data_IF_901607371039
#
_entry.id   IF_901607371039
#
_cell.length_a   1.000
_cell.length_b   1.000
_cell.length_c   1.000
_cell.angle_alpha   90.00
_cell.angle_beta   90.00
_cell.angle_gamma   90.00
#
_symmetry.space_group_name_H-M   'P 1'
#
loop_
_entity.id
_entity.type
_entity.pdbx_description
1 polymer ?
#
# COMPACT_ATOMS: atom_id res chain seq x y z
N UNK A 1 -11.25 19.11 15.63
CA UNK A 1 -9.58 18.85 15.65
C UNK A 1 -8.87 19.87 15.55
N UNK A 2 -7.49 19.67 16.09
CA UNK A 2 -6.67 20.64 15.52
C UNK A 2 -6.39 21.21 14.42
N UNK A 3 -6.05 21.97 13.93
CA UNK A 3 -5.88 22.49 11.87
C UNK A 3 -4.42 22.08 11.57
N UNK A 4 -3.72 21.34 12.79
CA UNK A 4 -2.75 21.05 11.94
C UNK A 4 -2.87 19.14 12.22
N UNK A 5 -4.19 18.94 12.53
CA UNK A 5 -4.72 17.68 12.43
C UNK A 5 -4.72 17.54 11.32
N UNK A 6 -5.70 18.24 10.89
CA UNK A 6 -6.66 18.13 9.52
C UNK A 6 -5.10 17.99 8.28
N UNK A 7 -4.08 19.37 8.36
CA UNK A 7 -3.29 19.64 7.44
C UNK A 7 -2.35 18.31 7.52
N UNK A 8 -1.92 17.72 8.20
CA UNK A 8 -1.72 16.26 8.46
C UNK A 8 -1.88 14.86 7.66
N UNK A 9 -3.09 15.32 8.24
CA UNK A 9 -3.90 13.81 7.48
C UNK A 9 -4.45 14.57 5.80
N UNK A 10 -4.32 15.40 5.14
CA UNK A 10 -3.76 15.45 3.88
C UNK A 10 -2.72 15.35 3.11
N UNK A 11 -1.62 15.99 4.50
CA UNK A 11 -0.03 15.49 4.14
C UNK A 11 -0.05 14.07 3.31
N UNK A 12 -0.67 12.95 4.41
CA UNK A 12 -0.17 11.59 4.72
C UNK A 12 -1.35 10.91 2.86
N UNK A 13 -2.21 11.99 2.33
CA UNK A 13 -2.70 11.73 0.55
C UNK A 13 -1.93 12.55 0.12
N UNK A 14 -1.74 13.44 -0.12
CA UNK A 14 -1.74 14.53 -0.96
C UNK A 14 -0.03 14.86 -0.78
N UNK A 15 1.21 14.70 0.49
CA UNK A 15 2.14 15.32 -0.13
C UNK A 15 2.20 17.11 0.80
N UNK A 16 3.15 17.51 0.11
CA UNK A 16 3.46 19.19 0.00
C UNK A 16 2.18 19.72 -0.65
N UNK A 17 1.57 19.32 -1.25
CA UNK A 17 0.18 19.61 -1.89
C UNK A 17 -0.56 20.38 -1.15
N UNK A 18 -0.36 19.85 0.10
CA UNK A 18 -1.63 19.80 1.07
C UNK A 18 -0.78 20.52 2.52
N UNK A 19 -0.20 21.47 1.98
CA UNK A 19 1.04 22.27 3.00
C UNK A 19 0.30 23.56 2.83
N UNK A 20 0.23 23.93 4.09
CA UNK A 20 -1.29 25.43 4.29
C UNK A 20 -2.28 25.19 4.00
N UNK A 21 -2.98 24.00 3.85
CA UNK A 21 -4.30 23.65 4.16
C UNK A 21 -4.86 23.59 5.80
N UNK A 22 -3.96 23.36 6.87
CA UNK A 22 -4.51 24.33 8.17
C UNK A 22 -5.93 24.80 8.24
N UNK A 23 -5.63 26.24 7.80
CA UNK A 23 -6.70 27.18 7.76
C UNK A 23 -7.93 26.54 7.27
N UNK A 24 -7.94 25.75 6.17
CA UNK A 24 -9.18 24.92 5.68
C UNK A 24 -10.18 24.41 6.62
N UNK A 25 -9.78 24.33 7.49
CA UNK A 25 -10.64 23.10 8.40
C UNK A 25 -11.72 24.16 8.85
N UNK A 26 -11.79 25.14 9.01
CA UNK A 26 -12.36 26.12 9.37
C UNK A 26 -13.83 26.76 8.52
N UNK A 27 -13.13 25.92 7.09
CA UNK A 27 -14.09 26.80 6.35
C UNK A 27 -15.16 25.52 5.32
N UNK A 28 -16.43 25.64 5.97
CA UNK A 28 -16.97 24.46 5.09
C UNK A 28 -16.90 23.97 3.69
N UNK A 29 -16.29 25.61 2.85
CA UNK A 29 -16.00 25.94 1.30
C UNK A 29 -15.09 24.94 0.97
N UNK A 30 -13.39 24.90 1.92
CA UNK A 30 -12.32 24.43 1.73
C UNK A 30 -12.21 22.91 1.99
N UNK A 31 -12.97 23.10 3.55
CA UNK A 31 -12.66 21.59 3.88
C UNK A 31 -13.55 20.32 2.90
N UNK A 32 -14.48 20.71 2.44
CA UNK A 32 -15.61 20.06 1.49
C UNK A 32 -14.74 19.91 0.28
N UNK A 33 -14.14 20.89 -0.44
CA UNK A 33 -13.07 20.55 -1.78
C UNK A 33 -12.43 19.50 -1.19
N UNK A 34 -11.54 19.81 0.07
CA UNK A 34 -10.25 19.09 0.23
C UNK A 34 -11.00 17.37 0.68
N UNK A 35 -12.54 17.28 1.12
CA UNK A 35 -13.10 15.89 1.13
C UNK A 35 -13.43 15.43 -0.27
N UNK A 36 -14.04 16.51 -0.81
CA UNK A 36 -13.79 15.57 -2.38
C UNK A 36 -12.87 15.15 -3.10
N UNK A 37 -11.87 15.43 -2.94
CA UNK A 37 -10.08 15.77 -3.28
C UNK A 37 -9.81 14.07 -3.36
N UNK A 38 -10.32 13.85 -1.48
CA UNK A 38 -9.69 12.83 -0.70
C UNK A 38 -10.90 11.66 -0.97
N UNK A 39 -11.94 11.11 -1.18
CA UNK A 39 -13.01 10.64 -1.76
C UNK A 39 -12.63 10.19 -2.73
N UNK A 40 -12.13 10.79 -4.06
CA UNK A 40 -12.12 10.61 -5.00
C UNK A 40 -10.06 9.59 -5.14
N UNK A 41 -9.43 10.02 -4.42
CA UNK A 41 -8.44 9.44 -3.98
C UNK A 41 -8.43 8.31 -3.33
N UNK A 42 -9.37 8.06 -2.48
CA UNK A 42 -9.21 6.77 -1.79
C UNK A 42 -10.17 6.06 -3.03
N UNK A 43 -11.31 6.44 -2.91
CA UNK A 43 -12.23 5.44 -3.98
C UNK A 43 -11.13 4.51 -5.62
N UNK A 44 -10.01 5.55 -5.64
CA UNK A 44 -9.23 4.93 -7.04
C UNK A 44 -8.54 4.07 -6.09
N UNK A 45 -7.93 4.47 -5.16
CA UNK A 45 -6.75 3.40 -3.70
C UNK A 45 -7.67 1.76 -3.95
N UNK A 46 -8.62 2.18 -3.67
CA UNK A 46 -9.87 1.02 -3.18
C UNK A 46 -10.20 0.23 -4.79
N UNK A 47 -10.21 0.48 -5.86
CA UNK A 47 -10.40 0.14 -7.21
C UNK A 47 -8.81 -0.59 -7.24
N UNK A 48 -7.66 -0.31 -6.85
CA UNK A 48 -6.67 -1.18 -7.43
C UNK A 48 -6.01 -1.89 -6.09
N UNK A 49 -7.25 -2.35 -5.13
CA UNK A 49 -6.54 -3.60 -3.93
C UNK A 49 -7.24 -4.43 -4.93
N UNK A 50 -6.50 -5.50 -4.57
CA UNK A 50 -6.55 -7.20 -5.50
C UNK A 50 -7.72 -8.16 -4.32
N UNK A 51 -8.91 -7.76 -4.90
CA UNK A 51 -9.93 -8.55 -3.92
C UNK A 51 -11.17 -8.43 -4.86
N UNK A 52 -12.15 -9.58 -4.38
CA UNK A 52 -13.74 -9.59 -4.92
C UNK A 52 -14.29 -8.10 -5.13
N UNK A 53 -15.03 -8.21 -6.71
CA UNK A 53 -16.18 -7.25 -6.91
C UNK A 53 -16.72 -6.98 -5.59
N UNK A 54 -17.36 -7.69 -5.07
CA UNK A 54 -18.38 -7.65 -3.88
C UNK A 54 -17.82 -6.85 -3.05
N UNK A 55 -16.45 -7.10 -2.60
CA UNK A 55 -15.65 -6.66 -0.95
C UNK A 55 -15.67 -4.97 -1.84
N UNK A 56 -14.81 -4.88 -2.58
CA UNK A 56 -14.78 -3.50 -3.37
C UNK A 56 -16.43 -2.79 -3.36
N UNK A 57 -17.23 -3.18 -3.89
CA UNK A 57 -18.15 -2.39 -4.28
C UNK A 57 -18.87 -2.09 -2.61
N UNK A 58 -18.56 -2.82 -1.74
CA UNK A 58 -18.90 -2.20 -0.14
C UNK A 58 -17.87 -1.53 0.25
N UNK A 59 -16.54 -1.56 -0.13
CA UNK A 59 -15.58 -0.30 0.39
C UNK A 59 -15.37 0.87 -0.17
N UNK A 60 -16.44 0.74 -1.68
CA UNK A 60 -16.76 2.24 -2.15
C UNK A 60 -17.88 2.98 -1.23
N UNK A 61 -18.74 1.96 -1.12
CA UNK A 61 -20.00 2.34 -0.95
C UNK A 61 -20.07 2.67 0.77
N UNK A 62 -18.99 2.01 1.42
CA UNK A 62 -18.85 2.84 2.71
C UNK A 62 -17.49 4.23 2.47
N UNK A 63 -17.15 4.26 1.95
CA UNK A 63 -16.44 5.52 1.51
C UNK A 63 -17.36 6.94 1.04
N UNK A 64 -18.44 6.18 -0.12
CA UNK A 64 -19.27 7.08 -0.44
C UNK A 64 -20.34 7.63 0.67
N UNK A 65 -20.77 6.93 1.51
CA UNK A 65 -21.34 7.19 3.14
C UNK A 65 -20.60 8.17 3.91
N UNK A 66 -19.00 8.26 4.09
CA UNK A 66 -18.36 8.67 5.24
C UNK A 66 -18.03 9.96 4.62
N UNK A 67 -18.08 10.06 3.40
CA UNK A 67 -18.04 11.32 2.59
C UNK A 67 -19.39 12.21 2.84
N UNK A 68 -20.58 11.30 2.43
CA UNK A 68 -21.69 12.06 2.68
C UNK A 68 -22.04 11.99 4.11
N UNK A 69 -21.91 11.54 4.93
CA UNK A 69 -21.87 12.23 6.27
C UNK A 69 -20.85 13.27 6.59
N UNK A 70 -20.31 13.63 5.90
CA UNK A 70 -19.03 14.81 6.39
C UNK A 70 -19.54 16.35 5.78
N UNK A 71 -21.00 16.13 5.00
CA UNK A 71 -21.35 17.35 3.86
C UNK A 71 -22.27 17.90 5.27
N UNK A 72 -22.81 17.50 6.68
CA UNK A 72 -23.36 18.42 7.64
C UNK A 72 -22.27 19.16 8.19
N UNK A 73 -23.60 20.20 8.53
CA UNK A 73 -22.62 21.46 9.18
C UNK A 73 -21.81 21.37 10.27
N UNK A 74 -22.61 20.11 10.92
CA UNK A 74 -21.78 19.86 12.40
C UNK A 74 -21.47 17.77 12.52
N UNK A 75 -20.41 17.64 12.70
CA UNK A 75 -20.07 16.61 12.66
C UNK A 75 -21.01 15.57 13.40
N UNK A 76 -21.82 14.58 13.22
CA UNK A 76 -22.52 13.65 13.96
C UNK A 76 -21.99 11.96 13.43
N UNK A 77 -23.04 11.61 14.79
CA UNK A 77 -22.21 10.25 14.93
C UNK A 77 -21.92 9.63 13.66
N UNK A 78 -22.59 9.42 12.82
CA UNK A 78 -23.17 8.42 11.51
C UNK A 78 -21.40 8.76 10.33
N UNK A 79 -20.52 10.19 11.16
CA UNK A 79 -19.45 10.46 10.35
C UNK A 79 -18.29 9.42 11.37
N UNK A 80 -18.52 9.19 12.66
CA UNK A 80 -18.04 7.66 13.04
C UNK A 80 -18.85 6.79 13.22
N UNK A 81 -19.86 6.32 12.81
CA UNK A 81 -20.21 5.12 12.66
C UNK A 81 -20.05 4.41 10.96
N UNK A 82 -19.37 5.48 9.42
CA UNK A 82 -19.05 5.63 8.43
C UNK A 82 -17.65 5.06 8.79
N UNK A 83 -16.95 6.23 9.71
CA UNK A 83 -15.54 5.67 9.68
C UNK A 83 -15.22 4.15 10.10
N UNK A 84 -15.55 3.89 11.37
CA UNK A 84 -15.88 2.29 11.50
C UNK A 84 -16.10 0.97 10.81
N UNK A 85 -17.10 1.58 10.06
CA UNK A 85 -17.83 0.55 9.14
C UNK A 85 -16.35 0.68 8.25
N UNK A 86 -16.10 1.33 7.25
CA UNK A 86 -15.43 1.41 6.61
C UNK A 86 -13.68 0.85 7.20
N UNK A 87 -12.89 1.32 8.13
CA UNK A 87 -12.20 0.62 8.93
C UNK A 87 -12.50 -1.26 8.98
N UNK A 88 -13.51 -1.50 9.46
CA UNK A 88 -13.94 -2.84 9.83
C UNK A 88 -13.83 -3.58 8.10
N UNK A 89 -14.42 -3.07 7.10
CA UNK A 89 -14.29 -3.30 5.92
C UNK A 89 -12.85 -3.79 5.41
N UNK A 90 -11.82 -2.78 5.77
CA UNK A 90 -10.42 -2.91 5.78
C UNK A 90 -9.77 -3.92 6.31
N UNK A 91 -10.53 -4.27 7.62
CA UNK A 91 -9.78 -5.31 8.63
C UNK A 91 -10.31 -6.81 8.24
N UNK A 92 -11.35 -7.03 7.17
CA UNK A 92 -11.56 -7.75 6.01
C UNK A 92 -12.62 -8.53 6.80
N UNK A 93 -14.08 -7.79 8.11
CA UNK A 93 -14.99 -7.85 8.72
C UNK A 93 -16.23 -7.82 7.06
N UNK A 94 -17.06 -8.79 6.79
CA UNK A 94 -17.81 -8.80 5.92
C UNK A 94 -19.08 -9.85 6.75
N UNK A 95 -20.51 -8.78 6.43
CA UNK A 95 -21.75 -9.18 6.81
C UNK A 95 -21.86 -8.40 8.58
N UNK A 96 -23.17 -8.42 9.12
CA UNK A 96 -23.28 -8.27 10.44
C UNK A 96 -23.12 -9.29 11.47
N UNK A 97 -22.26 -10.01 11.08
CA UNK A 97 -22.15 -11.40 12.27
C UNK A 97 -20.80 -11.47 12.16
N UNK A 98 -19.83 -11.03 12.16
CA UNK A 98 -18.79 -10.38 12.93
C UNK A 98 -17.72 -11.20 12.39
N UNK A 99 -17.96 -11.74 10.99
CA UNK A 99 -17.25 -13.03 10.56
C UNK A 99 -15.93 -11.85 9.73
N UNK A 100 -14.80 -12.89 10.13
CA UNK A 100 -13.67 -12.45 9.32
C UNK A 100 -13.47 -13.19 7.50
N UNK A 101 -13.92 -12.50 6.35
CA UNK A 101 -14.25 -13.39 5.05
C UNK A 101 -12.34 -12.84 4.27
N UNK A 102 -12.23 -11.62 4.27
CA UNK A 102 -11.17 -11.00 3.88
C UNK A 102 -10.02 -11.12 4.74
N UNK A 103 -8.58 -11.58 3.82
CA UNK A 103 -7.44 -11.12 4.85
C UNK A 103 -6.66 -10.21 4.36
N UNK A 104 -5.97 -9.40 5.28
CA UNK A 104 -5.39 -8.12 4.85
C UNK A 104 -4.13 -8.47 4.42
N UNK A 105 -3.39 -8.10 3.28
CA UNK A 105 -1.77 -8.41 2.55
C UNK A 105 -1.42 -7.15 2.62
N UNK A 106 -0.44 -6.70 3.75
CA UNK A 106 0.18 -5.74 3.01
C UNK A 106 2.07 -6.42 2.45
N UNK A 107 2.22 -5.67 1.57
CA UNK A 107 3.46 -6.21 0.78
C UNK A 107 4.12 -4.56 0.06
N UNK A 108 5.04 -4.81 0.10
CA UNK A 108 6.03 -3.51 -0.42
C UNK A 108 6.68 -4.24 -1.46
N UNK A 109 6.61 -2.92 -2.70
CA UNK A 109 7.54 -3.39 -4.11
C UNK A 109 8.76 -2.56 -3.37
N UNK A 110 9.54 -3.17 -4.77
CA UNK A 110 11.17 -3.00 -4.42
C UNK A 110 11.47 -1.39 -3.91
N UNK A 111 10.94 0.06 -5.17
CA UNK A 111 10.92 0.74 -5.67
C UNK A 111 9.81 1.33 -4.13
N UNK A 112 9.12 1.08 -3.39
CA UNK A 112 8.19 1.43 -2.35
C UNK A 112 9.52 1.21 -1.30
N UNK A 113 10.04 0.14 -0.80
CA UNK A 113 11.06 0.18 0.04
C UNK A 113 12.16 1.13 0.08
N UNK A 114 12.94 0.79 -1.18
CA UNK A 114 14.07 1.97 -1.45
C UNK A 114 13.80 3.38 -1.49
N UNK A 115 12.34 3.70 -1.31
CA UNK A 115 11.79 5.45 -1.64
C UNK A 115 11.39 5.22 0.11
N UNK A 116 11.43 4.20 0.98
CA UNK A 116 11.29 4.04 2.38
C UNK A 116 12.47 4.65 2.52
N UNK A 117 13.51 3.95 2.56
CA UNK A 117 14.78 4.08 2.93
C UNK A 117 15.60 5.76 2.59
N UNK A 118 15.34 6.07 1.81
CA UNK A 118 16.00 7.09 1.04
C UNK A 118 14.87 8.16 2.28
N UNK A 119 13.37 8.36 2.54
CA UNK A 119 13.20 9.17 3.57
C UNK A 119 13.45 9.03 4.60
N UNK A 120 13.60 7.76 5.31
CA UNK A 120 14.41 7.44 6.67
C UNK A 120 15.73 8.33 6.52
N UNK A 121 16.55 8.57 5.49
CA UNK A 121 17.55 9.18 5.37
C UNK A 121 18.36 8.36 5.11
N UNK A 122 18.47 7.15 4.78
CA UNK A 122 19.41 6.43 4.10
C UNK A 122 19.89 6.67 2.91
N UNK A 123 20.91 5.36 1.88
CA UNK A 123 21.50 6.03 1.44
C UNK A 123 20.40 6.05 0.07
N UNK A 124 20.42 6.70 -0.96
CA UNK A 124 19.89 6.97 -1.94
C UNK A 124 20.25 5.02 -3.28
N UNK A 125 21.75 5.34 -3.00
CA UNK A 125 22.43 3.84 -3.76
C UNK A 125 22.46 2.19 -3.15
N UNK A 126 21.39 2.69 -2.19
CA UNK A 126 20.60 1.21 -1.33
C UNK A 126 20.21 0.29 -2.48
N UNK A 127 19.41 0.43 -3.37
CA UNK A 127 19.23 -0.38 -4.41
C UNK A 127 20.36 -0.86 -5.10
N UNK A 128 21.21 -0.19 -6.04
CA UNK A 128 22.37 -0.37 -6.32
C UNK A 128 22.92 -1.21 -5.50
N UNK A 129 23.39 -1.62 -4.38
CA UNK A 129 23.98 -2.15 -3.41
C UNK A 129 23.27 -3.43 -3.03
N UNK A 130 22.02 -3.40 -3.08
CA UNK A 130 21.36 -4.75 -2.65
C UNK A 130 21.04 -5.98 -3.68
N UNK A 131 20.94 -4.43 -4.74
CA UNK A 131 20.87 -5.78 -6.61
C UNK A 131 22.12 -6.42 -6.62
N UNK A 132 23.23 -5.59 -6.22
CA UNK A 132 24.58 -6.41 -6.43
C UNK A 132 24.17 -7.37 -5.40
N UNK A 133 24.18 -7.77 -4.37
CA UNK A 133 23.75 -8.65 -3.19
C UNK A 133 22.85 -9.52 -3.39
N UNK A 134 21.48 -9.35 -4.17
CA UNK A 134 20.97 -10.59 -4.87
C UNK A 134 21.44 -11.18 -5.54
N UNK A 135 22.40 -10.79 -6.38
CA UNK A 135 22.90 -11.39 -7.21
C UNK A 135 23.54 -12.68 -6.62
N UNK A 136 24.64 -11.70 -5.74
CA UNK A 136 25.57 -12.74 -5.48
C UNK A 136 25.00 -13.89 -4.23
N UNK A 137 23.71 -13.41 -3.25
CA UNK A 137 22.93 -14.37 -2.85
C UNK A 137 22.31 -15.57 -3.79
N UNK A 138 21.82 -15.16 -4.90
CA UNK A 138 20.99 -15.74 -5.85
C UNK A 138 22.34 -16.64 -6.46
N UNK A 139 23.21 -16.19 -6.82
CA UNK A 139 24.28 -17.40 -6.75
C UNK A 139 24.89 -18.41 -6.08
N UNK A 140 24.95 -18.15 -4.69
CA UNK A 140 25.11 -18.78 -3.45
C UNK A 140 23.71 -20.11 -3.39
N UNK A 141 22.73 -19.49 -3.27
CA UNK A 141 21.41 -20.66 -3.49
C UNK A 141 21.23 -21.54 -4.68
N UNK A 142 21.84 -20.79 -6.02
CA UNK A 142 22.66 -21.89 -6.68
C UNK A 142 23.53 -22.80 -7.12
N UNK A 143 24.26 -22.41 -5.90
CA UNK A 143 25.69 -23.08 -6.04
C UNK A 143 25.36 -24.27 -4.66
N UNK A 144 24.66 -23.95 -3.69
CA UNK A 144 24.09 -24.94 -2.83
C UNK A 144 23.30 -26.16 -3.51
N UNK A 145 22.14 -25.51 -4.26
CA UNK A 145 21.35 -27.01 -4.98
C UNK A 145 22.27 -27.31 -6.20
N UNK A 146 23.19 -27.04 -6.56
CA UNK A 146 24.38 -27.55 -7.71
C UNK A 146 25.20 -28.30 -6.99
N UNK A 147 25.68 -28.25 -5.46
CA UNK A 147 26.03 -28.99 -4.84
C UNK A 147 25.18 -30.40 -4.17
N UNK A 148 24.44 -30.11 -4.18
CA UNK A 148 23.34 -30.97 -3.68
C UNK A 148 22.72 -32.07 -4.61
N UNK A 149 23.49 -31.74 -6.35
CA UNK A 149 23.46 -32.67 -7.47
C UNK A 149 22.40 -32.62 -8.06
N UNK A 150 21.78 -31.38 -8.13
CA UNK A 150 20.50 -30.62 -9.34
C UNK A 150 21.42 -30.07 -10.54
N UNK A 151 20.69 -30.49 -11.21
CA UNK A 151 20.88 -29.88 -12.81
C UNK A 151 20.90 -28.37 -12.96
N UNK A 152 21.62 -27.68 -13.80
CA UNK A 152 21.36 -26.37 -13.95
C UNK A 152 19.68 -26.00 -14.54
N UNK A 153 18.70 -26.92 -15.23
CA UNK A 153 17.45 -27.15 -15.72
C UNK A 153 17.03 -27.02 -14.25
N UNK A 154 16.79 -27.97 -13.27
CA UNK A 154 15.99 -28.40 -12.49
C UNK A 154 16.15 -26.90 -11.28
N UNK A 155 17.02 -26.63 -11.62
CA UNK A 155 17.48 -25.55 -10.89
C UNK A 155 17.19 -23.88 -10.97
N UNK A 156 16.65 -23.66 -12.43
CA UNK A 156 16.09 -22.46 -13.18
C UNK A 156 14.42 -23.19 -13.25
N UNK A 157 14.17 -24.32 -13.14
CA UNK A 157 12.98 -24.47 -12.30
C UNK A 157 12.32 -23.95 -11.06
N UNK A 158 13.05 -24.53 -10.30
CA UNK A 158 12.97 -24.16 -8.68
C UNK A 158 13.65 -22.55 -8.66
N UNK A 159 14.20 -21.69 -9.01
CA UNK A 159 14.40 -20.22 -9.16
C UNK A 159 13.99 -19.44 -10.07
N UNK A 160 12.94 -20.13 -10.79
CA UNK A 160 12.05 -19.57 -11.50
C UNK A 160 12.97 -18.64 -12.42
N UNK A 161 13.76 -19.09 -13.19
CA UNK A 161 14.72 -18.23 -14.33
C UNK A 161 14.73 -18.78 -15.09
N UNK A 162 15.35 -18.37 -16.08
CA UNK A 162 15.97 -19.47 -17.94
C UNK A 162 17.25 -20.05 -17.07
N UNK A 163 17.43 -21.48 -17.55
CA UNK A 163 18.88 -21.97 -17.48
C UNK A 163 20.30 -21.48 -18.03
N UNK A 164 19.82 -20.30 -19.05
CA UNK A 164 20.93 -20.06 -19.50
C UNK A 164 21.39 -18.59 -18.08
N UNK A 165 20.59 -17.53 -17.37
CA UNK A 165 20.64 -17.24 -16.17
C UNK A 165 21.78 -17.88 -14.91
N UNK A 166 21.28 -19.31 -14.86
CA UNK A 166 21.49 -20.25 -13.54
C UNK A 166 22.96 -20.49 -14.55
N UNK A 167 23.00 -20.99 -15.60
CA UNK A 167 25.02 -20.72 -15.89
C UNK A 167 25.58 -19.35 -15.79
N UNK A 168 25.17 -18.17 -15.72
CA UNK A 168 26.00 -17.45 -15.81
C UNK A 168 26.14 -17.05 -14.21
N UNK A 169 25.03 -17.44 -13.26
CA UNK A 169 25.49 -17.75 -11.68
C UNK A 169 26.08 -17.98 -11.36
N UNK A 170 26.42 -19.58 -11.76
CA UNK A 170 26.99 -20.62 -11.41
C UNK A 170 29.11 -19.69 -12.15
N UNK A 171 28.60 -19.10 -13.52
CA UNK A 171 30.38 -18.69 -13.94
C UNK A 171 31.28 -17.69 -13.12
N UNK A 172 30.43 -17.37 -12.36
CA UNK A 172 30.94 -15.85 -11.38
C UNK A 172 31.46 -16.27 -10.28
N UNK A 173 31.95 -17.67 -9.73
CA UNK A 173 32.27 -18.44 -8.76
C UNK A 173 33.08 -19.74 -9.11
#
# INVERSE_FOLDING_TARGET
MSEMSFELMLKQYFGEKAFHSAGSAYSNKYRNSWFKKLERKLSGDINDIDTSERHKSMLLSNVEALFASTKSKEPNWDVVFSALMLISRFLGYDYCKGSKLNTLTYYQTPSQYYTQVIFDGGDVMQDYYDSKNIISQRAAVAKELKESGLSAFRISQILSISEYKVKQLLKDF
#
